data_IF_373103082406
#
_entry.id   IF_373103082406
#
_cell.length_a   1.000
_cell.length_b   1.000
_cell.length_c   1.000
_cell.angle_alpha   90.00
_cell.angle_beta   90.00
_cell.angle_gamma   90.00
#
_symmetry.space_group_name_H-M   'P 1'
#
loop_
_entity.id
_entity.type
_entity.pdbx_description
1 polymer ?
#
# COMPACT_ATOMS: atom_id res chain seq x y z
N UNK A 1 36.06 14.96 0.42
CA UNK A 1 35.29 14.13 0.52
C UNK A 1 34.51 13.43 1.75
N UNK A 2 35.45 13.35 3.16
CA UNK A 2 34.83 13.25 3.83
C UNK A 2 33.09 14.17 4.69
N UNK A 3 33.28 14.98 3.84
CA UNK A 3 32.22 16.06 4.74
C UNK A 3 30.93 15.98 3.59
N UNK A 4 31.34 15.52 2.46
CA UNK A 4 30.29 15.71 1.42
C UNK A 4 29.54 14.02 1.73
N UNK A 5 30.38 13.38 1.83
CA UNK A 5 29.69 11.91 2.17
C UNK A 5 28.73 12.23 3.46
N UNK A 6 28.87 12.88 4.63
CA UNK A 6 27.90 12.85 6.00
C UNK A 6 26.95 13.81 4.98
N UNK A 7 26.93 14.73 4.31
CA UNK A 7 25.82 15.59 3.65
C UNK A 7 25.07 14.82 3.55
N UNK A 8 25.81 14.51 2.38
CA UNK A 8 24.63 12.83 1.24
C UNK A 8 24.07 12.55 2.42
N UNK A 9 24.31 11.63 3.16
CA UNK A 9 23.73 10.68 3.86
C UNK A 9 22.31 11.55 4.82
N UNK A 10 22.86 12.79 5.37
CA UNK A 10 21.99 13.53 6.36
C UNK A 10 20.80 14.16 4.94
N UNK A 11 21.10 14.16 4.54
CA UNK A 11 19.83 14.75 3.57
C UNK A 11 19.20 12.94 3.26
N UNK A 12 19.71 11.98 2.50
CA UNK A 12 18.71 10.93 2.86
C UNK A 12 17.93 10.54 3.89
N UNK A 13 18.54 10.35 5.06
CA UNK A 13 17.80 10.44 6.24
C UNK A 13 17.03 11.72 6.47
N UNK A 14 17.12 12.55 6.14
CA UNK A 14 16.16 14.04 5.96
C UNK A 14 15.01 13.99 5.15
N UNK A 15 15.25 13.31 3.77
CA UNK A 15 14.09 12.95 3.23
C UNK A 15 12.90 11.93 3.76
N UNK A 16 13.74 10.83 4.18
CA UNK A 16 13.34 10.11 4.92
C UNK A 16 12.17 10.48 5.72
N UNK A 17 13.14 11.21 6.96
CA UNK A 17 11.90 11.25 8.08
C UNK A 17 10.98 12.49 7.80
N UNK A 18 11.16 13.37 6.70
CA UNK A 18 10.31 14.19 5.97
C UNK A 18 8.86 13.07 5.53
N UNK A 19 9.14 12.51 4.34
CA UNK A 19 8.19 11.29 3.57
C UNK A 19 7.55 10.89 5.17
N UNK A 20 8.15 10.16 6.40
CA UNK A 20 7.46 9.56 7.36
C UNK A 20 6.51 10.82 7.87
N UNK A 21 7.00 12.03 8.45
CA UNK A 21 6.37 12.98 8.84
C UNK A 21 4.74 13.20 8.19
N UNK A 22 4.61 13.11 6.62
CA UNK A 22 4.41 13.28 5.72
C UNK A 22 2.96 12.15 5.91
N UNK A 23 3.53 10.98 5.77
CA UNK A 23 2.50 9.79 6.15
C UNK A 23 2.02 9.85 7.26
N UNK A 24 2.23 10.39 8.51
CA UNK A 24 1.42 10.17 9.40
C UNK A 24 0.69 11.43 9.53
N UNK A 25 0.97 12.86 9.62
CA UNK A 25 0.60 13.73 9.72
C UNK A 25 -1.12 14.37 8.59
N UNK A 26 -0.65 13.43 7.54
CA UNK A 26 -1.65 14.48 6.41
C UNK A 26 -2.79 13.07 6.09
N UNK A 27 -3.75 13.86 6.57
CA UNK A 27 -4.96 12.74 6.64
C UNK A 27 -5.27 11.66 5.51
N UNK A 28 -5.03 12.36 3.97
CA UNK A 28 -5.24 11.70 3.17
C UNK A 28 -4.48 10.03 3.24
N UNK A 29 -3.65 10.14 3.72
CA UNK A 29 -2.98 8.84 4.10
C UNK A 29 -3.10 7.65 5.08
N UNK A 30 -3.91 8.40 5.73
CA UNK A 30 -4.47 7.42 7.27
C UNK A 30 -4.85 5.97 7.08
N UNK A 31 -5.36 5.27 6.01
CA UNK A 31 -5.20 3.89 5.35
C UNK A 31 -3.73 3.48 5.15
N UNK A 32 -2.31 4.04 5.03
CA UNK A 32 -1.00 4.03 4.95
C UNK A 32 -0.59 4.03 6.93
N UNK A 33 0.55 3.12 7.30
CA UNK A 33 1.16 3.12 8.20
C UNK A 33 2.27 2.63 8.02
N UNK A 34 3.55 3.45 9.15
CA UNK A 34 4.68 3.22 9.09
C UNK A 34 4.88 1.94 10.53
N UNK A 35 5.03 0.84 10.01
CA UNK A 35 4.82 -0.14 11.33
C UNK A 35 6.44 -0.91 11.38
N UNK A 36 7.40 -0.41 12.30
CA UNK A 36 8.53 -0.91 12.61
C UNK A 36 8.33 -2.34 13.53
N UNK A 37 9.29 -3.50 13.08
CA UNK A 37 9.18 -4.64 13.27
C UNK A 37 9.49 -4.50 14.64
N UNK A 38 8.51 -5.27 15.70
CA UNK A 38 9.12 -5.72 17.16
C UNK A 38 10.16 -5.98 17.44
N UNK A 39 10.67 -5.46 18.21
CA UNK A 39 12.43 -6.28 18.73
C UNK A 39 12.18 -6.58 20.21
N UNK A 40 12.44 -7.64 20.32
CA UNK A 40 11.68 -8.66 21.36
C UNK A 40 13.30 -7.86 22.90
N UNK A 41 12.61 -7.79 23.96
CA UNK A 41 13.59 -7.40 24.92
C UNK A 41 14.89 -7.23 25.37
N UNK A 42 14.71 -8.87 25.03
CA UNK A 42 16.48 -9.67 24.91
C UNK A 42 17.32 -9.17 23.97
N UNK A 43 16.65 -8.65 23.02
CA UNK A 43 17.80 -7.91 21.46
C UNK A 43 17.92 -6.40 22.27
N UNK A 44 16.81 -5.90 22.80
CA UNK A 44 16.76 -4.65 22.73
C UNK A 44 18.06 -3.41 23.09
N UNK A 45 19.13 -4.04 23.12
CA UNK A 45 20.63 -3.29 23.08
C UNK A 45 21.26 -3.23 22.02
N UNK A 46 20.81 -4.65 21.36
CA UNK A 46 21.59 -5.30 20.17
C UNK A 46 20.99 -4.42 18.64
N UNK A 47 19.50 -4.40 18.76
CA UNK A 47 19.29 -4.42 17.61
C UNK A 47 18.53 -2.58 17.29
N UNK A 48 19.21 -1.53 16.24
CA UNK A 48 18.54 -0.40 16.02
C UNK A 48 17.85 -0.55 13.95
N UNK A 49 16.71 0.00 15.08
CA UNK A 49 16.00 0.14 13.27
C UNK A 49 16.90 0.95 12.55
N UNK A 50 17.40 1.12 11.20
CA UNK A 50 17.31 1.80 10.19
C UNK A 50 16.34 2.93 9.88
N UNK A 51 16.73 4.25 10.15
CA UNK A 51 15.66 5.21 9.81
C UNK A 51 15.55 5.57 8.23
N UNK A 52 16.21 5.39 7.12
CA UNK A 52 16.14 5.47 6.04
C UNK A 52 15.67 4.16 5.58
N UNK A 53 15.05 2.91 5.98
CA UNK A 53 14.60 1.88 5.63
C UNK A 53 13.10 2.10 6.09
N UNK A 54 11.92 2.33 5.50
CA UNK A 54 10.89 2.44 5.76
C UNK A 54 9.65 1.17 5.09
N UNK A 55 9.28 0.61 6.19
CA UNK A 55 8.32 -0.22 6.10
C UNK A 55 6.78 0.35 5.97
N UNK A 56 6.23 1.00 4.68
CA UNK A 56 4.97 1.25 4.78
C UNK A 56 3.63 0.21 4.46
N UNK A 57 3.15 0.09 5.60
CA UNK A 57 2.21 -1.08 5.58
C UNK A 57 0.83 -0.50 4.62
N UNK A 58 0.24 -1.52 3.87
CA UNK A 58 -0.48 -1.26 2.77
C UNK A 58 -1.68 -2.09 2.98
N UNK A 59 -2.17 -2.77 4.56
CA UNK A 59 -2.80 -3.74 4.87
C UNK A 59 -4.64 -3.08 4.46
N UNK A 60 -4.26 -1.87 5.70
CA UNK A 60 -6.04 -1.40 5.25
C UNK A 60 -6.31 -0.38 3.61
N UNK A 61 -5.69 -1.19 3.07
CA UNK A 61 -5.82 -0.59 1.62
C UNK A 61 -6.74 -1.69 1.07
N UNK A 62 -7.22 -1.78 -0.18
CA UNK A 62 -8.58 -2.71 -0.98
C UNK A 62 -7.84 -3.18 -1.79
N UNK A 63 -6.26 -2.98 -2.94
CA UNK A 63 -5.85 -3.50 -3.38
C UNK A 63 -4.76 -4.27 -2.78
N UNK A 64 -3.74 -5.46 -2.91
CA UNK A 64 -3.01 -5.87 -2.98
C UNK A 64 -1.83 -5.09 -3.21
N UNK A 65 -0.68 -5.72 -1.99
CA UNK A 65 0.70 -4.77 -2.01
C UNK A 65 1.26 -4.97 -3.54
N UNK A 66 1.14 -6.22 -4.07
CA UNK A 66 1.71 -6.58 -5.72
C UNK A 66 0.64 -5.60 -6.76
N UNK A 67 -0.56 -5.30 -6.49
CA UNK A 67 -1.24 -4.65 -7.52
C UNK A 67 -0.68 -2.91 -6.99
N UNK A 68 -0.39 -2.54 -5.41
CA UNK A 68 -0.04 -1.25 -5.49
C UNK A 68 1.92 -1.24 -5.93
N UNK A 69 2.19 -2.17 -5.69
CA UNK A 69 3.69 -1.68 -6.82
C UNK A 69 3.90 -1.94 -8.22
N UNK A 70 2.44 -2.47 -8.67
CA UNK A 70 2.62 -2.65 -10.43
C UNK A 70 1.73 -1.41 -10.80
N UNK A 71 0.90 -1.08 -9.73
CA UNK A 71 0.40 0.20 -10.21
C UNK A 71 1.28 1.62 -9.99
N UNK A 72 2.17 1.63 -8.93
CA UNK A 72 3.68 3.01 -8.86
C UNK A 72 4.59 2.41 -9.94
N UNK A 73 4.45 1.31 -10.48
CA UNK A 73 5.30 1.15 -11.87
C UNK A 73 5.01 1.56 -12.96
N UNK A 74 4.16 0.83 -13.40
CA UNK A 74 3.47 1.08 -14.40
C UNK A 74 2.49 2.77 -14.96
N UNK A 75 2.09 2.91 -14.17
CA UNK A 75 1.50 4.74 -13.87
C UNK A 75 2.75 5.70 -13.38
N UNK A 76 3.33 5.33 -12.57
CA UNK A 76 4.65 6.55 -12.07
C UNK A 76 5.67 6.26 -12.08
N UNK A 77 6.24 5.70 -12.46
CA UNK A 77 7.52 4.72 -12.96
C UNK A 77 8.44 4.12 -12.31
N UNK A 78 7.83 4.05 -10.70
CA UNK A 78 8.06 4.29 -9.69
C UNK A 78 8.65 2.59 -9.51
N UNK A 79 9.68 2.05 -9.26
CA UNK A 79 9.86 0.81 -8.86
C UNK A 79 10.26 0.26 -7.03
N UNK A 80 9.59 -0.34 -6.45
CA UNK A 80 9.64 -1.21 -5.36
C UNK A 80 10.16 -2.27 -5.21
N UNK A 81 11.35 -2.22 -5.11
CA UNK A 81 12.18 -3.82 -5.07
C UNK A 81 11.53 -4.90 -3.91
N UNK A 82 11.39 -4.36 -2.56
CA UNK A 82 10.87 -5.25 -1.38
C UNK A 82 9.59 -5.16 -1.26
N UNK A 83 8.96 -6.30 -1.59
CA UNK A 83 7.12 -6.43 -0.87
C UNK A 83 7.19 -7.65 0.24
N UNK A 84 6.19 -7.54 1.16
CA UNK A 84 6.17 -8.45 1.53
C UNK A 84 3.78 -8.66 1.20
N UNK A 85 2.95 -9.73 1.91
CA UNK A 85 1.61 -9.13 1.95
C UNK A 85 1.02 -8.19 2.04
N UNK A 86 1.75 -7.44 3.38
CA UNK A 86 1.25 -6.29 3.94
C UNK A 86 1.94 -4.90 3.64
N UNK A 87 3.20 -4.86 3.23
CA UNK A 87 3.58 -4.54 3.46
C UNK A 87 5.10 -3.89 2.22
N UNK A 88 5.36 -2.68 1.64
CA UNK A 88 6.55 -2.43 1.01
C UNK A 88 7.74 -1.62 1.54
N UNK A 89 8.82 -2.41 1.38
CA UNK A 89 10.08 -1.57 1.84
C UNK A 89 10.46 -0.25 0.92
N UNK A 90 10.47 0.86 1.83
CA UNK A 90 11.04 2.07 0.63
C UNK A 90 12.27 2.31 1.31
N UNK A 91 13.56 2.43 0.56
CA UNK A 91 15.11 2.38 0.51
C UNK A 91 15.43 3.73 0.41
N UNK A 92 15.40 4.73 1.16
CA UNK A 92 16.13 6.39 1.12
C UNK A 92 17.60 6.29 1.55
N UNK A 93 18.31 6.46 0.22
CA UNK A 93 19.85 6.82 0.24
C UNK A 93 20.33 7.59 -0.73
N UNK A 94 21.14 7.67 -0.82
CA UNK A 94 22.07 8.94 -1.23
C UNK A 94 21.87 9.52 -2.58
N UNK A 95 21.15 8.71 -2.97
CA UNK A 95 20.43 9.02 -4.83
C UNK A 95 19.12 9.23 -4.74
N UNK A 96 18.42 9.50 -3.80
CA UNK A 96 16.66 9.49 -3.46
C UNK A 96 17.07 11.30 -3.74
N UNK A 97 16.31 11.61 -4.66
CA UNK A 97 16.13 13.10 -4.19
C UNK A 97 14.77 13.52 -3.76
N UNK A 98 14.66 15.00 -3.19
CA UNK A 98 13.15 15.74 -2.99
C UNK A 98 12.66 15.53 -4.11
N UNK A 99 12.88 15.39 -5.16
CA UNK A 99 11.56 15.29 -6.79
C UNK A 99 11.37 13.74 -6.63
N UNK A 100 12.06 13.15 -6.02
CA UNK A 100 11.36 11.16 -6.13
C UNK A 100 11.07 11.33 -4.99
N UNK A 101 11.12 12.17 -4.04
CA UNK A 101 10.22 11.63 -2.36
C UNK A 101 8.71 12.28 -2.80
N UNK A 102 8.80 13.83 -3.52
CA UNK A 102 7.06 14.31 -3.41
C UNK A 102 6.28 13.59 -5.18
N UNK A 103 7.60 12.87 -5.87
CA UNK A 103 6.53 11.91 -6.62
C UNK A 103 5.97 10.73 -6.06
N UNK A 104 6.77 9.74 -5.69
CA UNK A 104 6.27 9.18 -4.86
C UNK A 104 4.77 9.42 -3.75
N UNK A 105 4.95 10.49 -2.67
CA UNK A 105 4.10 10.73 -2.12
C UNK A 105 2.75 11.50 -3.36
N UNK A 106 2.61 11.90 -4.45
CA UNK A 106 2.01 12.19 -5.33
C UNK A 106 1.13 10.96 -5.90
N UNK A 107 2.37 9.71 -6.47
CA UNK A 107 1.52 8.80 -6.80
C UNK A 107 0.85 7.99 -5.52
N UNK A 108 1.08 7.83 -4.82
CA UNK A 108 0.29 7.41 -3.58
C UNK A 108 -0.73 7.92 -3.22
N UNK A 109 -0.89 9.30 -3.43
CA UNK A 109 -2.08 10.21 -3.46
C UNK A 109 -3.25 10.21 -4.57
N UNK A 110 -2.23 9.50 -5.81
CA UNK A 110 -3.61 9.61 -7.01
C UNK A 110 -3.91 7.95 -6.80
N UNK A 111 -3.29 6.96 -6.17
CA UNK A 111 -3.42 5.83 -5.54
C UNK A 111 -4.48 5.67 -4.90
N UNK A 112 -4.65 6.27 -3.97
CA UNK A 112 -5.58 6.11 -2.63
C UNK A 112 -6.81 7.25 -2.71
N UNK A 113 -6.86 8.20 -4.39
CA UNK A 113 -7.98 8.84 -4.88
C UNK A 113 -8.85 7.61 -5.67
N UNK A 114 -8.31 6.87 -6.47
CA UNK A 114 -8.63 6.08 -7.02
C UNK A 114 -9.35 4.80 -6.48
N UNK A 115 -8.51 4.48 -5.11
CA UNK A 115 -9.13 3.44 -4.01
C UNK A 115 -10.64 4.14 -3.75
N UNK A 116 -10.37 5.14 -3.48
CA UNK A 116 -11.91 5.88 -3.17
C UNK A 116 -12.81 6.30 -3.93
N UNK A 117 -12.70 6.39 -5.21
CA UNK A 117 -13.68 6.18 -6.35
C UNK A 117 -14.09 5.05 -6.19
N UNK A 118 -13.48 3.89 -6.19
CA UNK A 118 -13.93 2.15 -6.23
C UNK A 118 -14.76 2.05 -5.42
N UNK A 119 -14.87 3.00 -4.13
CA UNK A 119 -15.85 2.73 -3.00
C UNK A 119 -17.33 3.24 -2.99
N UNK A 120 -17.28 3.76 -4.20
CA UNK A 120 -19.14 4.10 -3.83
C UNK A 120 -19.63 3.09 -3.55
N UNK A 121 -20.16 2.76 -3.25
CA UNK A 121 -21.10 1.48 -2.65
C UNK A 121 -22.47 1.48 -3.54
N UNK A 122 -22.20 0.31 -4.48
CA UNK A 122 -22.96 0.62 -5.73
C UNK A 122 -24.28 -0.72 -5.22
N UNK A 123 -25.36 -0.53 -5.19
CA UNK A 123 -26.63 -1.03 -4.92
C UNK A 123 -26.53 -2.17 -6.29
N UNK A 124 -26.41 -3.32 -5.62
CA UNK A 124 -26.96 -4.51 -6.71
C UNK A 124 -28.11 -4.44 -7.08
N UNK A 125 -28.29 -4.96 -8.60
CA UNK A 125 -29.76 -5.38 -9.12
C UNK A 125 -29.41 -6.75 -9.08
N UNK A 126 -28.55 -7.38 -9.27
CA UNK A 126 -28.22 -8.50 -9.77
C UNK A 126 -27.93 -9.71 -8.52
N UNK A 127 -27.98 -10.90 -9.09
CA UNK A 127 -27.83 -11.44 -7.88
C UNK A 127 -25.93 -12.06 -8.65
N UNK A 128 -24.95 -11.95 -7.13
CA UNK A 128 -23.81 -12.28 -7.69
C UNK A 128 -23.26 -14.13 -7.20
N UNK A 129 -23.14 -15.21 -7.92
CA UNK A 129 -23.11 -16.48 -7.26
C UNK A 129 -22.11 -17.04 -7.67
N UNK A 130 -20.74 -17.41 -6.76
CA UNK A 130 -19.92 -18.36 -7.10
C UNK A 130 -20.25 -19.93 -7.22
N UNK A 131 -19.42 -20.54 -8.46
CA UNK A 131 -19.81 -21.62 -8.11
C UNK A 131 -18.39 -22.46 -8.32
N UNK A 132 -17.54 -23.72 -7.53
CA UNK A 132 -18.74 -24.13 -6.69
C UNK A 132 -18.53 -22.89 -5.45
N UNK A 133 -19.35 -23.08 -4.00
CA UNK A 133 -20.54 -24.09 -3.58
C UNK A 133 -21.66 -23.87 -4.36
N UNK A 134 -22.37 -22.62 -5.55
CA UNK A 134 -23.33 -22.08 -6.37
C UNK A 134 -24.55 -21.77 -5.54
N UNK A 135 -24.36 -20.66 -3.55
CA UNK A 135 -25.11 -19.73 -3.07
C UNK A 135 -25.06 -18.46 -3.54
N UNK A 136 -25.49 -18.00 -3.56
CA UNK A 136 -25.67 -16.53 -3.74
C UNK A 136 -24.68 -15.41 -2.64
N UNK A 137 -23.79 -14.78 -3.28
CA UNK A 137 -22.69 -14.10 -2.93
C UNK A 137 -23.13 -12.40 -2.57
N UNK A 138 -24.19 -12.19 -3.29
CA UNK A 138 -24.80 -11.10 -3.45
C UNK A 138 -25.77 -11.44 -3.69
N UNK A 139 -27.28 -10.52 -2.88
CA UNK A 139 -28.86 -10.11 -3.71
C UNK A 139 -28.73 -9.22 -3.88
N UNK A 140 -29.84 -8.78 -4.76
CA UNK A 140 -30.37 -7.27 -5.15
C UNK A 140 -30.66 -6.41 -4.22
N UNK A 141 -30.67 -5.69 -3.80
CA UNK A 141 -30.48 -4.76 -2.89
C UNK A 141 -29.63 -4.40 -1.82
N UNK A 142 -28.34 -5.47 -1.83
CA UNK A 142 -26.99 -5.31 -0.90
C UNK A 142 -26.17 -4.37 -1.80
N UNK A 143 -25.53 -3.82 -0.86
CA UNK A 143 -24.72 -2.39 -0.97
C UNK A 143 -22.93 -2.99 -1.05
N UNK A 144 -22.77 -3.11 -2.82
CA UNK A 144 -21.45 -3.86 -2.77
C UNK A 144 -20.65 -3.08 -2.60
N UNK A 145 -19.32 -3.30 -1.41
CA UNK A 145 -18.88 -2.53 -0.96
C UNK A 145 -17.07 -3.03 -1.55
N UNK A 146 -15.71 -2.43 -1.04
CA UNK A 146 -14.57 -2.54 -1.67
C UNK A 146 -14.64 -3.80 -1.06
N UNK A 147 -14.83 -4.77 0.06
CA UNK A 147 -14.42 -5.61 0.73
C UNK A 147 -15.23 -6.60 -0.12
N UNK A 148 -16.42 -6.59 -0.64
CA UNK A 148 -17.01 -7.36 -1.43
C UNK A 148 -16.30 -7.28 -3.10
N UNK A 149 -15.99 -6.29 -3.51
CA UNK A 149 -15.26 -6.83 -4.53
C UNK A 149 -14.01 -7.58 -4.67
N UNK A 150 -13.33 -7.31 -3.07
CA UNK A 150 -11.80 -7.61 -2.69
C UNK A 150 -12.45 -9.57 -2.69
N UNK A 151 -13.47 -10.00 -2.19
CA UNK A 151 -13.79 -11.30 -2.17
C UNK A 151 -14.55 -11.82 -3.56
N UNK A 152 -15.03 -11.10 -4.50
CA UNK A 152 -15.26 -11.65 -5.61
C UNK A 152 -13.92 -12.06 -6.88
N UNK A 153 -13.10 -10.57 -6.43
CA UNK A 153 -11.14 -10.89 -7.04
C UNK A 153 -11.05 -11.82 -6.47
N UNK A 154 -11.03 -12.41 -4.95
CA UNK A 154 -10.39 -13.70 -4.95
C UNK A 154 -10.64 -15.00 -5.25
N UNK A 155 -12.10 -14.87 -5.00
CA UNK A 155 -12.69 -16.16 -5.55
C UNK A 155 -12.51 -16.24 -7.09
N UNK A 156 -12.47 -15.66 -7.92
CA UNK A 156 -11.76 -15.55 -9.27
C UNK A 156 -10.37 -15.84 -9.42
N UNK A 157 -9.57 -15.57 -8.68
CA UNK A 157 -8.21 -15.49 -8.80
C UNK A 157 -7.83 -17.27 -8.32
N UNK A 158 -8.66 -17.53 -7.32
CA UNK A 158 -9.16 -19.08 -7.34
C UNK A 158 -9.61 -20.09 -8.49
N UNK A 159 -9.71 -19.64 -9.33
CA UNK A 159 -10.63 -20.49 -10.85
C UNK A 159 -11.76 -20.58 -10.07
N UNK A 160 -12.38 -19.95 -9.60
CA UNK A 160 -14.11 -19.95 -9.20
C UNK A 160 -14.72 -18.98 -10.19
N UNK A 161 -16.15 -19.82 -10.98
CA UNK A 161 -17.06 -19.07 -11.51
C UNK A 161 -17.62 -18.48 -11.17
N UNK A 162 -18.14 -16.97 -11.57
CA UNK A 162 -18.73 -16.09 -10.61
C UNK A 162 -20.23 -16.14 -11.70
N UNK A 163 -21.25 -15.94 -11.44
CA UNK A 163 -22.10 -15.15 -12.21
C UNK A 163 -23.26 -14.28 -11.79
N UNK A 164 -24.15 -13.71 -12.81
CA UNK A 164 -24.72 -12.23 -12.68
C UNK A 164 -25.92 -13.29 -13.27
N UNK A 165 -27.36 -13.08 -12.29
CA UNK A 165 -28.49 -13.44 -12.87
C UNK A 165 -29.42 -12.72 -12.08
#
# INVERSE_FOLDING_TARGET
MQAEGWELRKEARHLAESFKHEIITNPQFQSLSIDLPMVPRSAASHVIHDPTKIPLNTERLAISTEEIKDYLFLHHGIYVNRITEKSMLLNFHIGITKEATVALLAALSDLLHQEGMSAQAVTSTDYIIPYPPGVPLIVPGDQITAETHREIDNIRKRGILVFNA
#
